data_IF_293171241611
#
_entry.id   IF_293171241611
#
_cell.length_a   1.000
_cell.length_b   1.000
_cell.length_c   1.000
_cell.angle_alpha   90.00
_cell.angle_beta   90.00
_cell.angle_gamma   90.00
#
_symmetry.space_group_name_H-M   'P 1'
#
loop_
_entity.id
_entity.type
_entity.pdbx_description
1 polymer ?
#
# COMPACT_ATOMS: atom_id res chain seq x y z
N UNK A 1 10.44 34.62 11.89
CA UNK A 1 11.02 33.32 11.84
C UNK A 1 11.85 33.36 10.26
N UNK A 2 13.21 32.78 10.30
CA UNK A 2 13.72 32.80 9.37
C UNK A 2 12.87 31.50 7.94
N UNK A 3 13.28 31.92 6.78
CA UNK A 3 12.70 31.01 6.27
C UNK A 3 13.11 29.35 6.06
N UNK A 4 14.01 29.38 6.79
CA UNK A 4 14.18 28.31 6.78
C UNK A 4 13.84 27.23 8.00
N UNK A 5 13.46 27.69 8.80
CA UNK A 5 12.91 26.91 10.13
C UNK A 5 11.62 26.70 10.18
N UNK A 6 10.68 27.56 8.78
CA UNK A 6 9.69 27.64 8.61
C UNK A 6 8.96 26.21 7.64
N UNK A 7 10.45 26.20 6.07
CA UNK A 7 10.62 25.15 4.88
C UNK A 7 10.42 23.40 6.55
N UNK A 8 11.77 23.14 7.22
CA UNK A 8 11.78 22.23 8.02
C UNK A 8 10.72 22.06 9.02
N UNK A 9 9.91 22.90 9.40
CA UNK A 9 8.36 22.85 10.22
C UNK A 9 7.94 22.21 8.90
N UNK A 10 7.25 23.01 7.91
CA UNK A 10 6.08 22.38 6.86
C UNK A 10 6.89 20.58 6.51
N UNK A 11 8.17 20.66 6.46
CA UNK A 11 8.48 18.98 5.66
C UNK A 11 8.34 18.37 6.85
N UNK A 12 8.76 18.88 8.18
CA UNK A 12 7.84 17.52 8.83
C UNK A 12 7.04 17.25 9.55
N UNK A 13 6.16 18.40 9.22
CA UNK A 13 4.65 18.15 9.13
C UNK A 13 3.79 17.12 7.99
N UNK A 14 4.42 17.60 6.73
CA UNK A 14 4.19 16.52 5.77
C UNK A 14 4.47 15.22 5.92
N UNK A 15 6.03 14.84 6.54
CA UNK A 15 6.45 14.17 6.52
C UNK A 15 5.42 12.81 8.03
N UNK A 16 5.04 13.47 8.81
CA UNK A 16 3.82 13.39 9.91
C UNK A 16 2.71 12.93 9.18
N UNK A 17 2.22 13.58 8.63
CA UNK A 17 1.11 12.98 8.00
C UNK A 17 1.39 12.35 7.02
N UNK A 18 2.31 12.20 6.32
CA UNK A 18 2.41 11.28 5.16
C UNK A 18 2.44 9.28 5.91
N UNK A 19 3.28 9.36 6.72
CA UNK A 19 3.52 8.33 7.70
C UNK A 19 2.63 7.91 8.36
N UNK A 20 1.39 9.17 9.26
CA UNK A 20 -0.03 8.31 9.38
C UNK A 20 -0.73 8.14 7.92
N UNK A 21 -0.79 8.91 7.03
CA UNK A 21 -1.31 7.69 5.55
C UNK A 21 -1.06 6.47 5.66
N UNK A 22 0.48 6.36 5.20
CA UNK A 22 0.65 4.84 5.52
C UNK A 22 0.32 3.74 6.04
N UNK A 23 0.44 4.52 7.76
CA UNK A 23 0.03 3.88 8.62
C UNK A 23 -1.77 2.78 8.29
N UNK A 24 -2.43 4.14 8.49
CA UNK A 24 -3.80 4.03 8.30
C UNK A 24 -3.95 3.30 7.10
N UNK A 25 -3.46 3.36 6.10
CA UNK A 25 -3.88 2.39 4.51
C UNK A 25 -3.56 1.30 4.82
N UNK A 26 -2.34 1.20 5.55
CA UNK A 26 -1.75 -0.53 5.44
C UNK A 26 -2.94 -1.27 6.45
N UNK A 27 -3.31 -0.40 7.79
CA UNK A 27 -4.57 -1.00 8.59
C UNK A 27 -5.88 -1.39 8.23
N UNK A 28 -5.93 -0.41 7.22
CA UNK A 28 -7.45 -0.64 6.54
C UNK A 28 -7.43 -1.66 5.48
N UNK A 29 -6.18 -1.96 4.90
CA UNK A 29 -6.16 -2.85 3.75
C UNK A 29 -5.63 -4.29 4.41
N UNK A 30 -5.18 -4.31 5.82
CA UNK A 30 -4.69 -5.22 5.97
C UNK A 30 -5.37 -5.84 7.38
N UNK A 31 -6.18 -5.40 8.11
CA UNK A 31 -7.01 -5.33 9.03
C UNK A 31 -8.29 -5.56 9.58
N UNK A 32 -8.91 -4.54 8.21
CA UNK A 32 -9.91 -4.21 8.52
C UNK A 32 -10.85 -5.52 7.92
N UNK A 33 -12.08 -5.96 8.47
CA UNK A 33 -12.61 -7.38 7.94
C UNK A 33 -12.81 -7.83 6.71
N UNK A 34 -12.39 -7.55 5.72
CA UNK A 34 -12.18 -7.82 4.35
C UNK A 34 -10.59 -8.76 4.33
N UNK A 35 -11.07 -10.14 4.11
CA UNK A 35 -9.39 -10.35 3.57
C UNK A 35 -8.44 -10.51 2.42
N UNK A 36 -7.97 -10.00 2.72
CA UNK A 36 -6.81 -8.91 0.71
C UNK A 36 -6.32 -10.16 0.32
N UNK A 37 -6.06 -11.69 0.69
CA UNK A 37 -5.91 -12.99 -0.29
C UNK A 37 -7.40 -12.98 -1.05
N UNK A 38 -8.39 -12.98 0.16
CA UNK A 38 -9.69 -13.30 -0.64
C UNK A 38 -10.25 -12.39 -1.68
N UNK A 39 -10.10 -10.69 -1.30
CA UNK A 39 -10.09 -9.54 -2.25
C UNK A 39 -9.14 -10.12 -3.93
N UNK A 40 -8.04 -10.85 -3.87
CA UNK A 40 -7.03 -10.53 -4.75
C UNK A 40 -7.68 -11.85 -5.39
N UNK A 41 -7.90 -12.90 -4.72
CA UNK A 41 -8.06 -14.37 -5.67
C UNK A 41 -9.60 -14.01 -6.07
N UNK A 42 -10.16 -13.06 -5.69
CA UNK A 42 -11.83 -13.07 -6.67
C UNK A 42 -12.91 -13.77 -5.61
N UNK A 43 -14.19 -13.57 -5.93
CA UNK A 43 -15.42 -13.65 -4.89
C UNK A 43 -15.92 -15.57 -5.20
N UNK A 44 -15.38 -15.99 -6.30
CA UNK A 44 -15.70 -17.23 -6.71
C UNK A 44 -14.18 -18.50 -6.63
N UNK A 45 -13.12 -18.18 -6.12
CA UNK A 45 -11.75 -18.53 -5.97
C UNK A 45 -12.03 -19.77 -4.23
N UNK A 46 -11.28 -21.00 -4.62
CA UNK A 46 -11.51 -22.10 -4.16
C UNK A 46 -10.79 -21.56 -2.91
N UNK A 47 -10.99 -22.33 -1.86
CA UNK A 47 -10.05 -21.64 -0.35
C UNK A 47 -8.64 -22.11 -0.85
N UNK A 48 -8.24 -23.31 -1.17
CA UNK A 48 -6.69 -23.32 -2.10
C UNK A 48 -6.13 -22.48 -2.53
N UNK A 49 -7.27 -21.63 -3.62
CA UNK A 49 -6.27 -20.75 -4.01
C UNK A 49 -6.33 -19.45 -3.53
N UNK A 50 -7.02 -19.40 -2.35
CA UNK A 50 -7.11 -17.71 -2.01
C UNK A 50 -6.19 -17.91 -0.71
N UNK A 51 -5.11 -19.16 -0.09
CA UNK A 51 -4.28 -20.10 0.62
C UNK A 51 -2.83 -19.44 0.00
N UNK A 52 -2.82 -19.78 -1.21
CA UNK A 52 -1.96 -19.78 -2.26
C UNK A 52 -1.46 -17.89 -2.59
N UNK A 53 -2.35 -17.42 -2.80
CA UNK A 53 -2.81 -16.25 -3.21
C UNK A 53 -1.75 -14.95 -1.24
N UNK A 54 -2.77 -16.00 -0.14
CA UNK A 54 -2.19 -15.60 1.33
C UNK A 54 -0.84 -15.58 0.83
N UNK A 55 -0.20 -16.59 0.61
CA UNK A 55 1.58 -16.96 0.62
C UNK A 55 2.12 -16.14 -0.28
N UNK A 56 1.50 -15.71 -1.60
CA UNK A 56 1.93 -14.94 -2.79
C UNK A 56 1.88 -13.99 -1.89
N UNK A 57 0.97 -13.20 -1.72
CA UNK A 57 1.11 -11.32 -0.76
C UNK A 57 2.03 -11.44 0.29
N UNK A 58 2.52 -11.97 1.08
CA UNK A 58 2.97 -12.18 2.44
C UNK A 58 2.46 -12.17 3.89
N UNK A 59 1.23 -12.15 2.83
CA UNK A 59 0.06 -12.13 3.94
C UNK A 59 -0.01 -13.23 5.23
N UNK A 60 0.90 -14.15 5.39
CA UNK A 60 1.16 -15.11 6.46
C UNK A 60 2.32 -14.48 7.55
N UNK A 61 2.67 -13.35 7.61
CA UNK A 61 4.00 -12.76 7.83
C UNK A 61 3.12 -11.94 8.75
N UNK A 62 4.24 -12.09 9.98
CA UNK A 62 3.83 -10.71 11.34
C UNK A 62 3.13 -10.21 10.66
N UNK A 63 2.61 -9.10 11.37
CA UNK A 63 2.42 -7.60 10.68
C UNK A 63 3.61 -6.24 10.29
N UNK A 64 4.63 -6.69 11.70
CA UNK A 64 5.10 -6.12 11.37
C UNK A 64 6.57 -5.69 10.33
N UNK A 65 6.45 -7.02 9.73
CA UNK A 65 7.31 -7.66 8.70
C UNK A 65 6.69 -7.23 7.68
N UNK A 66 5.17 -7.37 7.56
CA UNK A 66 4.33 -6.39 6.29
C UNK A 66 4.45 -5.67 6.23
N UNK A 67 4.76 -4.47 7.33
CA UNK A 67 4.50 -3.30 6.89
C UNK A 67 5.65 -2.60 6.76
N UNK A 68 7.10 -3.34 7.30
CA UNK A 68 8.44 -2.99 6.63
C UNK A 68 8.80 -2.80 5.57
N UNK A 69 7.74 -4.12 4.62
CA UNK A 69 8.08 -4.24 2.85
C UNK A 69 7.08 -3.68 2.66
N UNK A 70 5.78 -3.25 3.07
CA UNK A 70 5.51 -2.29 2.36
C UNK A 70 5.76 -0.82 2.09
N UNK A 71 6.52 -0.01 3.37
CA UNK A 71 7.12 0.80 3.20
C UNK A 71 8.31 1.40 2.97
N UNK A 72 9.12 -0.24 2.60
CA UNK A 72 10.55 -0.59 1.80
C UNK A 72 9.93 -0.25 0.43
N UNK A 73 9.13 -0.71 -0.37
CA UNK A 73 8.51 -0.60 -1.41
C UNK A 73 8.17 1.23 -2.13
N UNK A 74 7.18 1.31 -1.36
CA UNK A 74 6.67 2.51 -1.10
C UNK A 74 7.92 3.56 -1.23
N UNK A 75 8.86 3.24 -0.76
CA UNK A 75 10.24 4.53 -0.50
C UNK A 75 10.71 4.17 -2.14
N UNK A 76 10.71 2.97 -2.50
CA UNK A 76 11.43 2.60 -3.51
C UNK A 76 10.89 3.29 -4.91
N UNK A 77 9.50 3.89 -4.57
CA UNK A 77 8.59 4.33 -6.04
C UNK A 77 7.41 3.09 -6.37
N UNK A 78 7.88 1.71 -5.73
CA UNK A 78 6.66 0.65 -5.90
C UNK A 78 5.46 1.17 -4.90
N UNK A 79 4.54 1.28 -6.06
CA UNK A 79 3.04 1.09 -5.17
C UNK A 79 2.60 0.01 -4.89
N UNK A 80 3.18 -1.37 -5.45
CA UNK A 80 2.74 -2.75 -6.20
C UNK A 80 1.41 -2.72 -6.70
N UNK A 81 0.80 -4.27 -7.08
CA UNK A 81 -0.30 -4.37 -7.91
C UNK A 81 -1.65 -3.90 -7.78
N UNK A 82 -2.33 -3.50 -8.29
CA UNK A 82 -3.80 -3.39 -8.40
C UNK A 82 -4.72 -5.14 -8.08
N UNK A 83 -5.57 -4.67 -6.81
CA UNK A 83 -6.04 -5.96 -6.76
C UNK A 83 -7.14 -6.42 -8.14
N UNK A 84 -7.64 -5.36 -8.72
CA UNK A 84 -8.29 -5.21 -9.82
C UNK A 84 -8.06 -5.59 -11.13
N UNK A 85 -6.92 -5.04 -11.69
CA UNK A 85 -6.34 -5.26 -13.22
C UNK A 85 -5.34 -6.14 -13.31
N UNK A 86 -4.56 -6.13 -11.63
CA UNK A 86 -3.23 -7.07 -11.49
C UNK A 86 -2.17 -6.37 -12.33
N UNK A 87 -2.05 -5.71 -12.72
CA UNK A 87 -1.43 -4.24 -12.75
C UNK A 87 -0.11 -3.58 -11.95
N UNK A 88 0.99 -2.83 -12.05
CA UNK A 88 1.80 -2.32 -11.35
C UNK A 88 0.72 -0.85 -11.62
N UNK A 89 0.42 -0.40 -10.23
CA UNK A 89 -0.34 0.71 -10.15
C UNK A 89 0.19 1.87 -10.66
N UNK A 90 1.40 2.02 -11.04
CA UNK A 90 2.00 3.03 -11.00
C UNK A 90 1.63 3.70 -12.84
N UNK A 91 1.82 2.03 -13.86
CA UNK A 91 1.63 2.13 -14.63
C UNK A 91 -0.24 2.29 -14.83
N UNK A 92 -1.17 2.00 -13.96
CA UNK A 92 -2.87 2.29 -14.29
C UNK A 92 -2.55 3.93 -14.24
N UNK A 93 -1.71 4.72 -13.24
CA UNK A 93 -1.99 6.05 -12.98
C UNK A 93 -1.65 6.23 -14.10
N UNK A 94 0.12 6.40 -14.66
CA UNK A 94 0.24 7.07 -16.21
C UNK A 94 -0.94 7.05 -17.03
N UNK A 95 -1.82 6.11 -17.24
CA UNK A 95 -2.56 5.93 -18.44
C UNK A 95 -3.82 7.71 -17.79
N UNK A 96 -4.01 7.51 -16.96
CA UNK A 96 -5.06 8.27 -16.33
C UNK A 96 -4.57 10.38 -15.43
N UNK A 97 -3.14 9.94 -15.99
CA UNK A 97 -2.50 11.45 -15.42
C UNK A 97 -2.50 11.85 -16.32
N UNK A 98 -1.89 12.09 -17.65
CA UNK A 98 -2.68 13.02 -19.02
C UNK A 98 -3.64 13.67 -18.52
N UNK A 99 -4.35 14.42 -17.83
CA UNK A 99 -5.36 14.48 -17.93
C UNK A 99 -5.14 16.49 -18.05
N UNK A 100 -4.55 17.01 -18.88
CA UNK A 100 -4.31 17.70 -19.60
C UNK A 100 -3.30 17.62 -20.40
#
# INVERSE_FOLDING_TARGET
MSTGTYLLRRLFLALLVLVGVFVLTFIITRVVPADPAQLYAGPRARAAQVEEVRMQLGLDDPLPVQFVRYVGELLRGDLGESFRTKRAILADLRVFLPAT
#
